data_IF_809665034646
#
_entry.id   IF_809665034646
#
_cell.length_a   1.000
_cell.length_b   1.000
_cell.length_c   1.000
_cell.angle_alpha   90.00
_cell.angle_beta   90.00
_cell.angle_gamma   90.00
#
_symmetry.space_group_name_H-M   'P 1'
#
loop_
_entity.id
_entity.type
_entity.pdbx_description
1 polymer ?
#
# COMPACT_ATOMS: atom_id res chain seq x y z
N UNK A 1 -3.04 -19.46 -2.88
CA UNK A 1 -3.45 -18.13 -1.70
C UNK A 1 -2.85 -17.34 -2.81
N UNK A 2 -3.93 -16.09 -2.45
CA UNK A 2 -3.68 -15.14 -3.60
C UNK A 2 -2.92 -14.01 -3.28
N UNK A 3 -1.68 -13.69 -4.04
CA UNK A 3 -0.60 -12.85 -3.10
C UNK A 3 -0.33 -11.97 -4.18
N UNK A 4 -0.79 -10.76 -4.40
CA UNK A 4 -0.34 -9.30 -4.86
C UNK A 4 0.86 -8.99 -4.47
N UNK A 5 1.65 -8.81 -3.37
CA UNK A 5 2.05 -7.91 -2.66
C UNK A 5 3.20 -7.43 -3.48
N UNK A 6 3.98 -7.87 -3.95
CA UNK A 6 5.28 -7.58 -4.40
C UNK A 6 5.10 -6.66 -5.82
N UNK A 7 3.65 -7.18 -6.66
CA UNK A 7 3.26 -6.04 -7.49
C UNK A 7 2.80 -4.70 -6.97
N UNK A 8 1.98 -4.51 -6.03
CA UNK A 8 1.59 -3.75 -5.31
C UNK A 8 2.59 -2.79 -4.67
N UNK A 9 3.60 -2.84 -4.18
CA UNK A 9 4.84 -2.53 -3.59
C UNK A 9 5.34 -1.90 -4.82
N UNK A 10 5.72 -2.65 -5.71
CA UNK A 10 6.84 -2.61 -6.98
C UNK A 10 5.76 -1.39 -7.57
N UNK A 11 4.94 -1.41 -8.27
CA UNK A 11 3.74 -0.17 -8.21
C UNK A 11 3.59 1.18 -7.82
N UNK A 12 3.78 1.56 -6.40
CA UNK A 12 3.81 1.87 -5.51
C UNK A 12 4.74 2.77 -5.53
N UNK A 13 6.02 2.14 -5.20
CA UNK A 13 7.71 2.76 -4.72
C UNK A 13 7.87 3.34 -5.87
N UNK A 14 7.35 2.58 -7.31
CA UNK A 14 7.88 3.58 -8.69
C UNK A 14 7.38 4.89 -8.25
N UNK A 15 6.39 5.08 -8.43
CA UNK A 15 5.14 6.14 -8.69
C UNK A 15 5.84 6.93 -7.76
N UNK A 16 6.37 6.37 -6.60
CA UNK A 16 6.89 7.40 -5.09
C UNK A 16 8.22 8.08 -6.00
N UNK A 17 9.03 7.26 -6.38
CA UNK A 17 10.60 7.43 -6.81
C UNK A 17 10.65 8.21 -7.83
N UNK A 18 9.63 8.28 -8.94
CA UNK A 18 9.47 9.03 -9.92
C UNK A 18 9.31 10.78 -9.18
N UNK A 19 8.74 10.99 -8.55
CA UNK A 19 8.07 12.14 -7.78
C UNK A 19 9.42 12.88 -6.58
N UNK A 20 9.89 11.93 -6.08
CA UNK A 20 10.58 12.26 -4.81
C UNK A 20 11.46 11.05 -4.55
N UNK A 21 12.56 11.20 -5.72
CA UNK A 21 14.01 10.28 -5.91
C UNK A 21 14.78 9.82 -4.85
N UNK A 22 14.37 10.71 -3.31
CA UNK A 22 15.63 10.14 -2.15
C UNK A 22 14.45 9.47 -1.20
N UNK A 23 13.18 9.64 -1.81
CA UNK A 23 12.62 8.61 -1.03
C UNK A 23 12.66 6.75 -0.63
N UNK A 24 13.02 6.58 0.57
CA UNK A 24 13.07 4.87 1.23
C UNK A 24 11.94 4.75 1.60
N UNK A 25 11.68 3.77 0.48
CA UNK A 25 10.55 2.77 0.33
C UNK A 25 10.77 1.57 1.38
N UNK A 26 9.90 0.74 2.44
CA UNK A 26 10.01 -0.50 2.75
C UNK A 26 8.62 -1.08 2.56
N UNK A 27 8.82 -2.36 2.49
CA UNK A 27 7.57 -3.26 2.34
C UNK A 27 7.18 -4.00 3.93
N UNK A 28 7.35 -2.81 4.66
CA UNK A 28 7.30 -3.69 6.02
C UNK A 28 7.23 -2.16 7.21
N UNK A 29 6.69 -2.41 8.02
CA UNK A 29 6.63 -1.65 8.61
C UNK A 29 7.91 -0.73 9.51
N UNK A 30 8.12 -0.02 9.29
CA UNK A 30 9.92 0.69 10.13
C UNK A 30 9.32 1.39 10.79
N UNK A 31 9.60 1.58 12.55
CA UNK A 31 9.45 2.19 13.38
C UNK A 31 10.68 3.71 13.70
N UNK A 32 12.01 3.68 12.87
CA UNK A 32 12.65 4.98 12.88
C UNK A 32 13.27 4.56 11.97
N UNK A 33 12.90 5.32 10.95
CA UNK A 33 13.56 5.55 8.87
C UNK A 33 14.59 6.04 9.23
N UNK A 34 15.83 5.50 8.72
CA UNK A 34 17.47 5.92 8.59
C UNK A 34 17.10 7.04 8.11
N UNK A 35 16.16 7.54 6.95
CA UNK A 35 16.55 8.65 6.62
C UNK A 35 14.74 8.77 5.53
N UNK A 36 15.00 10.30 5.03
CA UNK A 36 13.16 11.16 4.79
C UNK A 36 13.40 11.55 3.46
N UNK A 37 12.46 11.78 3.04
CA UNK A 37 10.95 11.10 3.20
C UNK A 37 11.06 9.39 3.20
N UNK A 38 10.07 8.77 4.42
CA UNK A 38 10.14 7.57 3.83
C UNK A 38 8.67 7.05 3.70
N UNK A 39 8.30 5.47 2.78
CA UNK A 39 7.32 5.20 2.57
C UNK A 39 7.19 3.53 2.88
N UNK A 40 6.27 3.03 4.23
CA UNK A 40 6.05 2.39 4.81
C UNK A 40 5.15 1.31 4.22
N UNK A 41 5.17 0.55 3.18
CA UNK A 41 3.87 -0.01 2.54
C UNK A 41 3.83 -1.60 2.75
N UNK A 42 2.96 -2.35 3.44
CA UNK A 42 2.74 -3.78 3.49
C UNK A 42 1.57 -4.24 3.33
N UNK A 43 1.41 -5.66 3.60
CA UNK A 43 0.13 -6.31 3.23
C UNK A 43 -0.57 -6.83 4.75
N UNK A 44 -1.43 -6.17 5.24
CA UNK A 44 -1.74 -5.99 6.31
C UNK A 44 -2.54 -7.24 7.00
N UNK A 45 -3.36 -7.46 5.45
CA UNK A 45 -4.74 -8.99 6.14
C UNK A 45 -4.38 -9.56 4.13
N UNK A 46 -4.93 -10.51 4.21
CA UNK A 46 -5.11 -11.55 3.58
C UNK A 46 -5.95 -12.63 3.52
N UNK A 47 -7.06 -12.62 3.20
CA UNK A 47 -8.10 -13.41 3.98
C UNK A 47 -8.91 -13.91 2.58
N UNK A 48 -9.54 -15.17 2.82
CA UNK A 48 -10.18 -15.93 1.74
C UNK A 48 -11.53 -15.25 1.55
N UNK A 49 -12.04 -14.82 0.49
CA UNK A 49 -12.78 -14.22 0.22
C UNK A 49 -14.06 -15.29 0.28
N UNK A 50 -14.88 -15.82 1.75
CA UNK A 50 -15.87 -17.48 1.11
C UNK A 50 -17.21 -17.32 0.39
N UNK A 51 -17.88 -16.10 -0.17
CA UNK A 51 -18.47 -15.66 -0.48
C UNK A 51 -18.22 -16.44 -1.99
N UNK A 52 -16.88 -16.58 -2.30
CA UNK A 52 -16.32 -17.29 -3.53
C UNK A 52 -15.55 -18.68 -3.20
N UNK A 53 -15.79 -19.12 -2.77
CA UNK A 53 -15.31 -20.67 -2.20
C UNK A 53 -16.27 -21.50 -2.85
N UNK A 54 -15.67 -22.38 -3.45
CA UNK A 54 -16.28 -23.68 -4.31
C UNK A 54 -16.25 -24.88 -3.20
N UNK A 55 -17.53 -25.96 -3.60
CA UNK A 55 -17.04 -26.90 -2.75
C UNK A 55 -16.03 -27.91 -2.62
N UNK A 56 -14.59 -27.55 -3.37
CA UNK A 56 -13.07 -27.83 -3.24
C UNK A 56 -13.14 -27.58 -2.17
N UNK A 57 -13.00 -26.29 -1.44
CA UNK A 57 -12.46 -25.22 -0.63
C UNK A 57 -11.40 -24.38 -1.52
N UNK A 58 -11.65 -24.46 -2.78
CA UNK A 58 -10.60 -23.40 -3.44
C UNK A 58 -10.82 -21.85 -3.19
N UNK A 59 -9.56 -21.33 -2.97
CA UNK A 59 -10.00 -20.32 -3.46
C UNK A 59 -9.56 -19.37 -4.41
N UNK A 60 -11.15 -18.98 -4.54
CA UNK A 60 -11.39 -17.70 -5.79
C UNK A 60 -11.40 -16.17 -5.38
N UNK A 61 -11.34 -15.63 -4.33
CA UNK A 61 -11.33 -14.28 -4.19
C UNK A 61 -10.35 -14.24 -2.80
N UNK A 62 -9.70 -12.95 -2.63
CA UNK A 62 -9.07 -12.95 -1.21
C UNK A 62 -10.08 -11.49 -0.60
N UNK A 63 -9.78 -11.32 0.28
CA UNK A 63 -9.76 -10.01 0.99
C UNK A 63 -8.61 -9.78 1.38
N UNK A 64 -8.45 -7.94 1.08
CA UNK A 64 -7.08 -7.29 0.83
C UNK A 64 -6.95 -6.50 1.93
N UNK A 65 -6.26 -6.27 2.74
CA UNK A 65 -5.94 -4.88 3.62
C UNK A 65 -4.74 -4.48 3.18
N UNK A 66 -4.27 -3.18 3.26
CA UNK A 66 -3.19 -2.84 2.85
C UNK A 66 -3.05 -1.53 4.02
N UNK A 67 -1.48 -1.57 4.36
CA UNK A 67 -1.55 -0.23 5.33
C UNK A 67 -0.15 0.41 4.71
N UNK A 68 -0.09 1.70 5.38
CA UNK A 68 0.96 2.52 4.67
C UNK A 68 1.19 3.54 5.67
N UNK A 69 2.53 3.85 6.57
CA UNK A 69 3.06 5.08 6.95
C UNK A 69 4.10 5.86 6.12
N UNK A 70 3.42 7.26 5.89
CA UNK A 70 4.71 8.39 4.99
C UNK A 70 5.27 9.19 6.29
N UNK A 71 6.35 8.94 6.59
CA UNK A 71 7.18 10.04 7.21
C UNK A 71 8.12 11.40 6.30
N UNK A 72 7.97 12.33 6.97
CA UNK A 72 8.66 13.30 6.58
C UNK A 72 9.23 14.20 7.41
N UNK A 73 10.73 14.67 7.31
CA UNK A 73 11.45 15.80 8.76
C UNK A 73 11.59 16.42 8.09
N UNK A 74 10.88 17.18 6.85
CA UNK A 74 11.37 18.09 5.83
C UNK A 74 11.15 19.53 7.03
N UNK A 75 12.35 20.53 7.29
CA UNK A 75 12.84 21.15 8.26
C UNK A 75 11.23 22.24 7.89
N UNK A 76 10.96 22.88 6.61
CA UNK A 76 9.90 23.01 6.86
C UNK A 76 8.55 23.13 5.31
N UNK A 77 7.44 22.50 6.20
CA UNK A 77 6.87 22.41 5.16
C UNK A 77 6.77 20.55 5.41
N UNK A 78 6.96 19.62 6.55
CA UNK A 78 7.07 18.20 6.63
C UNK A 78 5.96 17.67 6.69
N UNK A 79 4.72 18.56 6.97
CA UNK A 79 3.22 17.88 6.98
C UNK A 79 2.60 18.33 5.45
N UNK A 80 2.96 19.32 4.64
CA UNK A 80 2.98 19.66 2.93
C UNK A 80 3.33 18.27 2.02
N UNK A 81 4.59 18.21 2.52
CA UNK A 81 5.16 16.70 1.99
C UNK A 81 5.05 15.94 1.88
N UNK A 82 4.73 15.58 3.43
CA UNK A 82 3.71 13.91 3.73
C UNK A 82 2.54 13.55 2.82
N UNK A 83 1.63 14.89 3.21
CA UNK A 83 0.30 14.67 2.79
C UNK A 83 0.49 14.61 1.19
N UNK A 84 1.35 15.23 0.49
CA UNK A 84 1.53 14.81 -0.86
C UNK A 84 1.70 13.61 -1.47
N UNK A 85 2.96 13.47 -0.37
CA UNK A 85 3.19 11.59 -1.01
C UNK A 85 2.06 10.99 -0.79
N UNK A 86 1.20 10.93 0.64
CA UNK A 86 0.38 9.81 0.58
C UNK A 86 -0.88 10.16 -0.08
N UNK A 87 -1.09 11.30 -0.91
CA UNK A 87 -2.16 11.50 -1.98
C UNK A 87 -1.50 10.79 -3.06
N UNK A 88 -0.44 10.97 -3.72
CA UNK A 88 0.27 10.25 -4.62
C UNK A 88 -0.09 8.61 -4.76
N UNK A 89 0.51 8.22 -3.23
CA UNK A 89 -0.04 6.56 -2.68
C UNK A 89 -0.85 6.47 -3.10
N UNK A 90 -2.28 7.36 -2.45
CA UNK A 90 -3.52 7.21 -2.74
C UNK A 90 -4.17 6.99 -3.88
N UNK A 91 -3.61 7.93 -5.13
CA UNK A 91 -3.96 7.82 -6.39
C UNK A 91 -3.23 6.53 -6.93
N UNK A 92 -2.30 6.09 -6.72
CA UNK A 92 -1.94 4.91 -6.92
C UNK A 92 -2.75 3.54 -7.03
N UNK A 93 -3.19 3.46 -5.40
CA UNK A 93 -3.75 2.47 -4.79
C UNK A 93 -5.18 2.60 -5.28
N UNK A 94 -5.74 3.56 -5.90
CA UNK A 94 -6.91 3.43 -6.35
C UNK A 94 -6.85 2.90 -7.52
N UNK A 95 -5.69 3.21 -8.39
CA UNK A 95 -5.38 2.86 -9.84
C UNK A 95 -5.76 1.54 -9.56
N UNK A 96 -5.43 0.70 -8.59
CA UNK A 96 -5.37 -1.03 -8.86
C UNK A 96 -6.53 -1.16 -8.00
N UNK A 97 -7.76 -0.49 -7.57
CA UNK A 97 -8.81 -0.62 -7.53
C UNK A 97 -8.87 -0.89 -5.91
N UNK A 98 -7.93 -0.44 -5.01
CA UNK A 98 -8.06 -0.31 -3.26
C UNK A 98 -9.00 0.79 -3.50
N UNK A 99 -9.96 0.66 -2.30
CA UNK A 99 -10.83 1.66 -1.55
C UNK A 99 -9.84 2.25 -0.13
N UNK A 100 -10.06 3.64 0.10
CA UNK A 100 -8.95 3.80 0.87
C UNK A 100 -9.98 4.20 2.27
N UNK A 101 -9.82 3.23 3.50
CA UNK A 101 -10.53 3.26 4.35
C UNK A 101 -10.15 3.69 5.85
N UNK A 102 -8.86 4.26 5.80
CA UNK A 102 -8.36 5.18 6.46
C UNK A 102 -7.28 6.37 6.20
N UNK A 103 -7.20 7.20 7.03
CA UNK A 103 -6.17 8.23 6.47
C UNK A 103 -5.97 9.11 7.81
N UNK A 104 -4.90 9.55 8.48
CA UNK A 104 -4.60 9.84 9.74
C UNK A 104 -3.19 10.35 10.14
N UNK A 105 -3.38 11.26 10.62
CA UNK A 105 -1.63 11.90 10.97
C UNK A 105 -1.64 11.09 12.50
N UNK A 106 -0.21 10.53 12.42
CA UNK A 106 -0.06 9.71 14.30
C UNK A 106 1.01 10.60 14.62
N UNK A 107 0.71 10.85 16.08
CA UNK A 107 1.74 11.27 16.73
C UNK A 107 2.82 10.58 16.82
N UNK A 108 4.13 11.24 16.47
CA UNK A 108 5.29 10.80 16.45
C UNK A 108 6.00 11.40 17.87
N UNK A 109 7.12 10.43 18.60
CA UNK A 109 7.85 10.44 19.50
C UNK A 109 8.46 11.94 19.10
N UNK A 110 9.50 11.74 18.24
CA UNK A 110 9.99 13.06 17.98
C UNK A 110 9.30 13.73 16.66
N UNK A 111 9.15 14.46 17.40
CA UNK A 111 8.40 15.94 17.16
C UNK A 111 8.40 16.64 15.35
N UNK A 112 9.94 16.26 15.30
CA UNK A 112 10.80 16.72 13.61
C UNK A 112 10.58 16.03 12.83
N UNK A 113 9.25 14.86 12.98
CA UNK A 113 8.98 14.08 12.22
C UNK A 113 7.90 13.71 12.13
N UNK A 114 6.71 13.82 10.81
CA UNK A 114 5.70 14.16 10.70
C UNK A 114 5.15 12.85 9.97
N UNK A 115 3.80 12.42 10.21
CA UNK A 115 3.73 10.59 10.27
C UNK A 115 2.24 10.69 9.72
N UNK A 116 2.16 10.39 8.51
CA UNK A 116 0.48 9.52 8.58
C UNK A 116 0.27 8.57 8.25
N UNK A 117 -0.62 7.84 8.86
CA UNK A 117 -1.42 6.62 8.69
C UNK A 117 -2.16 6.34 7.59
N UNK A 118 -2.21 5.14 6.47
CA UNK A 118 -3.35 4.99 6.06
C UNK A 118 -3.48 3.63 5.61
N UNK A 119 -4.72 2.92 5.17
CA UNK A 119 -5.38 1.69 5.04
C UNK A 119 -6.31 1.50 3.33
N UNK A 120 -6.27 0.64 3.24
CA UNK A 120 -7.16 0.35 2.20
C UNK A 120 -7.40 -1.20 1.91
N UNK A 121 -8.70 -1.21 1.32
CA UNK A 121 -9.03 -2.49 1.22
C UNK A 121 -9.27 -2.98 -0.02
N UNK A 122 -9.56 -4.07 -0.66
CA UNK A 122 -10.04 -4.65 -1.70
C UNK A 122 -10.82 -6.10 -1.82
N UNK A 123 -10.57 -6.48 -3.08
CA UNK A 123 -11.05 -8.10 -3.41
C UNK A 123 -10.31 -8.36 -4.58
N UNK A 124 -9.07 -9.22 -4.20
CA UNK A 124 -8.44 -9.64 -5.37
C UNK A 124 -8.85 -11.22 -5.91
N UNK A 125 -9.42 -11.23 -7.37
CA UNK A 125 -9.72 -12.48 -8.05
C UNK A 125 -8.69 -13.06 -8.48
N UNK A 126 -9.24 -14.51 -9.25
CA UNK A 126 -8.65 -15.15 -10.14
C UNK A 126 -7.61 -14.49 -11.16
N UNK A 127 -6.45 -15.58 -11.14
CA UNK A 127 -5.82 -14.54 -12.42
C UNK A 127 -6.45 -14.61 -13.67
N UNK A 128 -6.01 -13.74 -14.22
CA UNK A 128 -6.85 -13.37 -15.50
C UNK A 128 -5.70 -14.03 -16.89
N UNK A 129 -4.49 -13.01 -16.47
CA UNK A 129 -3.70 -13.35 -17.36
C UNK A 129 -2.02 -13.98 -17.04
N UNK A 130 -1.38 -15.01 -17.56
CA UNK A 130 -0.22 -15.00 -17.29
C UNK A 130 0.64 -14.89 -18.62
N UNK A 131 1.45 -13.85 -18.25
CA UNK A 131 2.63 -13.56 -19.13
C UNK A 131 4.27 -13.57 -18.95
N UNK A 132 5.09 -14.33 -19.18
CA UNK A 132 5.97 -14.49 -19.17
C UNK A 132 6.72 -14.69 -17.80
N UNK A 133 5.80 -15.77 -16.85
CA UNK A 133 5.72 -15.78 -15.91
C UNK A 133 4.66 -14.82 -14.27
N UNK A 134 4.47 -13.86 -15.23
CA UNK A 134 3.66 -12.72 -14.48
C UNK A 134 2.23 -13.29 -14.22
N UNK A 135 1.35 -12.92 -13.05
CA UNK A 135 0.20 -13.51 -12.80
C UNK A 135 -0.34 -12.34 -12.70
N UNK A 136 -1.68 -11.61 -13.33
CA UNK A 136 -2.07 -10.53 -13.06
C UNK A 136 -3.87 -11.14 -12.58
N UNK A 137 -3.87 -10.14 -11.29
CA UNK A 137 -5.50 -11.05 -11.12
C UNK A 137 -6.19 -9.65 -11.12
N UNK A 138 -7.97 -10.26 -11.36
CA UNK A 138 -8.85 -9.28 -11.18
C UNK A 138 -8.90 -8.69 -10.04
N UNK A 139 -9.08 -7.39 -10.05
CA UNK A 139 -9.26 -6.55 -8.82
C UNK A 139 -10.54 -6.11 -8.68
N UNK A 140 -11.20 -6.11 -7.44
CA UNK A 140 -12.71 -5.41 -7.01
C UNK A 140 -12.75 -4.50 -6.16
N UNK A 141 -13.14 -3.43 -6.12
CA UNK A 141 -13.21 -2.62 -5.23
C UNK A 141 -14.01 -3.09 -4.33
N UNK A 142 -14.05 -2.95 -2.69
CA UNK A 142 -14.20 -3.33 -1.38
C UNK A 142 -15.47 -2.17 -1.19
#
# INVERSE_FOLDING_TARGET
MIDIENKVLDTVFAAVRTSYTNAQCYGEYVAVPASFPCVCLWEANNTTYKPSRDESLQEHQANLMYECNVYSDKANGKKKEARAIAKLVDATMQSMKFTRTFMQSIPNLDRTIYRINLRWEAVAGEPIVTDGGNTTYQMYRK
#
